data_IF_760220061395
#
_entry.id   IF_760220061395
#
_cell.length_a   1.000
_cell.length_b   1.000
_cell.length_c   1.000
_cell.angle_alpha   90.00
_cell.angle_beta   90.00
_cell.angle_gamma   90.00
#
_symmetry.space_group_name_H-M   'P 1'
#
loop_
_entity.id
_entity.type
_entity.pdbx_description
1 polymer ?
#
# COMPACT_ATOMS: atom_id res chain seq x y z
N UNK A 1 7.87 3.02 -33.33
CA UNK A 1 7.19 4.95 -32.79
C UNK A 1 6.57 4.88 -31.30
N UNK A 2 5.85 4.49 -30.90
CA UNK A 2 4.30 4.81 -30.08
C UNK A 2 5.06 3.84 -29.02
N UNK A 3 5.35 3.07 -29.05
CA UNK A 3 6.56 2.47 -27.78
C UNK A 3 7.12 2.93 -27.12
N UNK A 4 8.23 3.17 -27.66
CA UNK A 4 9.18 4.10 -27.53
C UNK A 4 8.77 5.54 -27.07
N UNK A 5 8.31 5.99 -27.48
CA UNK A 5 7.86 7.55 -27.10
C UNK A 5 7.13 7.24 -25.60
N UNK A 6 6.28 5.90 -25.34
CA UNK A 6 6.06 5.47 -24.16
C UNK A 6 7.00 5.11 -23.22
N UNK A 7 7.85 4.65 -23.50
CA UNK A 7 8.82 4.32 -23.01
C UNK A 7 9.72 5.25 -22.18
N UNK A 8 9.91 6.32 -23.24
CA UNK A 8 11.08 7.75 -22.48
C UNK A 8 9.78 8.41 -21.65
N UNK A 9 8.41 8.61 -22.03
CA UNK A 9 7.41 9.26 -21.16
C UNK A 9 7.17 8.54 -19.33
N UNK A 10 7.45 7.25 -19.58
CA UNK A 10 7.50 6.30 -18.30
C UNK A 10 9.09 6.80 -17.82
N UNK A 11 9.94 6.55 -18.34
CA UNK A 11 11.11 7.19 -17.93
C UNK A 11 11.08 8.55 -17.15
N UNK A 12 10.88 9.34 -18.06
CA UNK A 12 10.71 10.94 -17.23
C UNK A 12 10.03 10.44 -16.28
N UNK A 13 9.08 10.53 -16.33
CA UNK A 13 7.95 10.23 -14.70
C UNK A 13 8.44 9.24 -13.72
N UNK A 14 9.43 8.50 -13.94
CA UNK A 14 10.55 7.90 -12.52
C UNK A 14 11.76 8.90 -12.48
N UNK A 15 12.01 9.41 -13.19
CA UNK A 15 13.04 10.48 -12.68
C UNK A 15 12.48 11.40 -12.38
N UNK A 16 11.52 11.84 -12.66
CA UNK A 16 10.41 13.11 -11.78
C UNK A 16 10.09 12.35 -10.52
N UNK A 17 9.19 11.52 -9.93
CA UNK A 17 9.22 10.90 -9.01
C UNK A 17 10.86 10.76 -7.82
N UNK A 18 11.81 10.37 -8.59
CA UNK A 18 12.95 10.26 -7.85
C UNK A 18 13.34 11.43 -6.77
N UNK A 19 13.35 12.49 -8.15
CA UNK A 19 14.08 13.87 -7.95
C UNK A 19 13.08 13.82 -6.62
N UNK A 20 11.52 14.25 -6.87
CA UNK A 20 10.53 14.62 -5.58
C UNK A 20 10.59 14.02 -4.38
N UNK A 21 11.14 12.93 -4.07
CA UNK A 21 11.45 11.87 -2.85
C UNK A 21 12.74 11.81 -2.67
N UNK A 22 13.73 12.28 -3.35
CA UNK A 22 15.25 12.46 -2.95
C UNK A 22 15.46 12.98 -1.87
N UNK A 23 14.88 13.73 -1.16
CA UNK A 23 15.29 13.95 0.75
C UNK A 23 14.78 12.18 1.54
N UNK A 24 14.14 11.93 0.82
CA UNK A 24 13.83 10.07 1.79
C UNK A 24 14.77 8.92 0.85
N UNK A 25 15.64 9.69 0.21
CA UNK A 25 16.59 8.76 -0.16
C UNK A 25 16.31 7.18 -1.06
N UNK A 26 15.08 7.77 -1.88
CA UNK A 26 14.28 6.67 -2.61
C UNK A 26 15.33 5.56 -3.50
N UNK A 27 15.34 4.00 -3.24
CA UNK A 27 15.73 3.04 -4.17
C UNK A 27 14.65 2.59 -4.93
N UNK A 28 14.94 2.90 -5.99
CA UNK A 28 14.40 2.01 -6.99
C UNK A 28 14.47 1.00 -7.47
N UNK A 29 13.98 -0.45 -6.98
CA UNK A 29 13.74 -1.96 -7.13
C UNK A 29 14.10 -2.01 -9.29
N UNK A 30 15.28 -2.70 -8.66
CA UNK A 30 15.90 -3.17 -10.42
C UNK A 30 16.24 -4.42 -10.24
N UNK A 31 16.94 -5.52 -11.94
CA UNK A 31 17.36 -6.20 -11.47
C UNK A 31 18.73 -6.17 -11.28
N UNK A 32 19.30 -7.14 -10.53
CA UNK A 32 21.37 -7.10 -10.51
C UNK A 32 21.56 -8.15 -10.37
N UNK A 33 23.07 -7.99 -10.82
CA UNK A 33 23.55 -9.29 -10.70
C UNK A 33 24.80 -9.16 -9.92
N UNK A 34 24.56 -10.70 -9.70
CA UNK A 34 25.53 -11.12 -8.62
C UNK A 34 26.43 -12.63 -9.58
N UNK A 35 27.45 -12.44 -9.31
CA UNK A 35 27.93 -14.27 -9.08
C UNK A 35 28.05 -14.60 -10.51
N UNK A 36 27.19 -13.83 -11.49
CA UNK A 36 26.55 -14.03 -12.78
C UNK A 36 25.45 -14.37 -12.93
N UNK A 37 24.98 -14.22 -11.78
CA UNK A 37 23.68 -14.69 -11.39
C UNK A 37 22.12 -13.48 -11.80
N UNK A 38 21.31 -13.69 -12.50
CA UNK A 38 20.28 -11.99 -12.65
C UNK A 38 19.41 -12.50 -11.17
N UNK A 39 18.87 -11.46 -10.47
CA UNK A 39 17.98 -11.42 -9.36
C UNK A 39 17.33 -9.82 -9.84
N UNK A 40 15.88 -10.41 -9.11
CA UNK A 40 15.11 -8.94 -9.44
C UNK A 40 15.07 -8.54 -8.12
N UNK A 41 14.77 -7.35 -7.55
CA UNK A 41 14.90 -6.79 -6.56
C UNK A 41 13.13 -6.35 -5.98
N UNK A 42 12.86 -6.48 -7.21
CA UNK A 42 11.42 -6.15 -7.10
C UNK A 42 10.40 -7.48 -7.00
N UNK A 43 10.75 -8.32 -7.13
CA UNK A 43 10.36 -9.93 -6.96
C UNK A 43 10.79 -10.56 -5.65
N UNK A 44 11.64 -9.92 -4.83
CA UNK A 44 12.38 -10.35 -3.43
C UNK A 44 11.39 -8.79 -2.51
N UNK A 45 10.80 -8.04 -3.19
CA UNK A 45 9.95 -6.97 -2.38
C UNK A 45 8.80 -8.08 -2.24
N UNK A 46 8.09 -8.46 -3.33
CA UNK A 46 6.96 -9.15 -3.35
C UNK A 46 6.85 -10.28 -2.68
N UNK A 47 8.25 -10.97 -2.32
CA UNK A 47 8.08 -12.21 -1.57
C UNK A 47 8.32 -11.82 -0.59
N UNK A 48 8.60 -10.42 -0.08
CA UNK A 48 8.49 -10.13 1.28
C UNK A 48 7.51 -9.55 1.79
N UNK A 49 6.97 -9.44 1.02
CA UNK A 49 5.55 -8.90 1.30
C UNK A 49 4.73 -9.77 1.59
N UNK A 50 4.80 -11.13 0.88
CA UNK A 50 3.73 -12.06 0.87
C UNK A 50 4.66 -13.10 2.11
N UNK A 51 5.66 -12.93 2.44
CA UNK A 51 6.03 -14.52 3.25
C UNK A 51 7.19 -13.92 4.29
N UNK A 52 7.35 -12.70 4.47
CA UNK A 52 8.52 -11.77 5.14
C UNK A 52 9.88 -12.81 4.66
N UNK A 53 9.71 -13.30 3.35
CA UNK A 53 10.88 -13.96 3.20
C UNK A 53 11.95 -12.86 1.90
N UNK A 54 13.45 -12.77 2.54
CA UNK A 54 14.06 -11.62 1.87
C UNK A 54 15.07 -12.21 1.10
N UNK A 55 15.07 -13.46 0.91
CA UNK A 55 15.69 -14.47 0.23
C UNK A 55 15.92 -13.91 -1.39
N UNK A 56 16.92 -13.74 -2.22
CA UNK A 56 17.37 -13.17 -3.75
C UNK A 56 16.56 -14.48 -3.97
N UNK A 57 15.49 -13.33 -5.31
CA UNK A 57 15.01 -13.86 -6.37
C UNK A 57 15.79 -14.28 -7.36
N UNK A 58 15.96 -15.22 -8.31
CA UNK A 58 16.43 -14.92 -9.67
C UNK A 58 15.34 -15.71 -10.67
N UNK A 59 15.74 -14.29 -11.48
CA UNK A 59 15.17 -14.03 -12.73
C UNK A 59 15.26 -15.09 -14.10
N UNK A 60 16.55 -15.52 -14.00
CA UNK A 60 17.02 -16.67 -15.28
C UNK A 60 16.36 -18.42 -15.12
N UNK A 61 15.31 -18.71 -13.61
CA UNK A 61 15.11 -20.18 -14.05
C UNK A 61 13.64 -20.08 -14.83
N UNK A 62 14.56 -20.98 -16.15
CA UNK A 62 13.03 -21.76 -16.93
C UNK A 62 12.84 -22.09 -17.02
N UNK A 63 12.70 -22.81 -15.55
CA UNK A 63 11.86 -24.34 -15.50
C UNK A 63 10.95 -23.90 -14.51
N UNK A 64 10.78 -22.72 -14.24
CA UNK A 64 9.05 -22.65 -13.16
C UNK A 64 9.35 -21.43 -13.50
N UNK A 65 7.27 -21.61 -13.25
CA UNK A 65 6.39 -20.35 -13.42
C UNK A 65 6.68 -19.28 -12.40
N UNK A 66 6.21 -18.17 -12.64
CA UNK A 66 6.32 -17.07 -11.85
C UNK A 66 5.44 -17.29 -10.47
N UNK A 67 4.51 -18.21 -10.83
CA UNK A 67 3.75 -18.48 -9.94
C UNK A 67 3.96 -19.28 -8.98
N UNK A 68 4.95 -20.09 -9.33
CA UNK A 68 5.80 -21.21 -8.32
C UNK A 68 7.10 -20.56 -7.49
N UNK A 69 7.39 -19.67 -8.32
CA UNK A 69 8.17 -18.89 -7.50
C UNK A 69 7.78 -17.56 -6.38
N UNK A 70 6.95 -16.73 -6.67
CA UNK A 70 6.17 -15.97 -5.44
C UNK A 70 4.99 -16.27 -4.74
N UNK A 71 5.42 -17.25 -4.20
CA UNK A 71 4.51 -17.79 -2.94
C UNK A 71 5.39 -16.85 -1.59
N UNK A 72 6.56 -16.29 -1.64
CA UNK A 72 7.34 -15.48 -0.57
C UNK A 72 7.82 -16.74 0.17
N UNK A 73 8.14 -17.90 -0.10
CA UNK A 73 8.73 -19.11 0.54
C UNK A 73 7.58 -19.44 1.73
N UNK A 74 6.01 -19.02 1.45
CA UNK A 74 5.04 -19.44 1.90
C UNK A 74 4.09 -20.90 1.70
N UNK A 75 4.35 -21.54 2.89
CA UNK A 75 4.06 -23.22 2.75
C UNK A 75 2.31 -22.92 2.70
N UNK A 76 2.06 -22.68 4.10
CA UNK A 76 0.18 -22.39 4.66
C UNK A 76 -0.01 -21.28 5.23
N UNK A 77 -1.09 -20.90 5.19
CA UNK A 77 -1.40 -19.69 5.63
C UNK A 77 -2.88 -19.92 6.67
N UNK A 78 -2.68 -20.07 8.40
CA UNK A 78 -3.47 -20.09 9.26
C UNK A 78 -4.42 -18.96 9.50
N UNK A 79 -5.74 -18.93 9.40
CA UNK A 79 -6.50 -17.53 9.90
C UNK A 79 -6.73 -18.39 11.35
N UNK A 80 -6.99 -17.31 12.48
CA UNK A 80 -8.04 -17.19 13.44
C UNK A 80 -8.15 -15.52 13.94
N UNK A 81 -9.31 -15.38 14.41
CA UNK A 81 -9.67 -14.14 14.70
C UNK A 81 -9.43 -12.80 14.83
N UNK A 82 -8.37 -12.89 15.50
CA UNK A 82 -7.39 -11.05 15.01
C UNK A 82 -6.02 -11.59 15.42
N UNK A 83 -5.59 -13.25 15.03
CA UNK A 83 -4.26 -13.69 14.66
C UNK A 83 -4.22 -14.38 13.43
N UNK A 84 -2.92 -14.39 12.83
CA UNK A 84 -2.66 -16.11 12.18
C UNK A 84 -1.26 -16.25 12.29
N UNK A 85 -1.19 -17.20 11.49
CA UNK A 85 0.36 -17.76 11.56
C UNK A 85 0.44 -18.07 9.99
N UNK A 86 1.78 -17.80 9.78
CA UNK A 86 2.63 -17.98 8.29
C UNK A 86 3.46 -19.71 8.41
N UNK A 87 3.09 -20.59 7.91
CA UNK A 87 4.28 -21.72 8.08
C UNK A 87 5.24 -21.92 6.91
N UNK A 88 6.35 -21.39 6.78
CA UNK A 88 7.39 -21.61 5.62
C UNK A 88 7.75 -23.02 4.74
N UNK A 89 8.40 -22.79 3.68
CA UNK A 89 8.41 -24.02 3.13
C UNK A 89 9.95 -24.90 3.84
N UNK A 90 10.70 -23.53 4.91
CA UNK A 90 11.90 -24.01 5.65
C UNK A 90 11.04 -24.50 7.06
N UNK A 91 10.08 -24.91 7.11
CA UNK A 91 9.29 -25.37 8.02
C UNK A 91 9.30 -24.15 9.68
N UNK A 92 9.82 -23.07 9.31
CA UNK A 92 9.86 -21.83 10.39
C UNK A 92 8.19 -21.72 10.16
N UNK A 93 7.84 -20.59 11.13
CA UNK A 93 6.97 -20.12 11.45
C UNK A 93 6.97 -18.53 12.22
N UNK A 94 5.87 -17.90 11.33
CA UNK A 94 5.88 -16.36 12.04
C UNK A 94 4.22 -16.48 12.16
N UNK A 95 3.74 -15.76 13.25
CA UNK A 95 2.69 -15.02 13.66
C UNK A 95 2.22 -13.78 13.12
N UNK A 96 1.27 -13.17 12.68
CA UNK A 96 1.10 -12.35 12.43
C UNK A 96 -0.52 -11.63 13.09
N UNK A 97 -0.67 -10.44 13.09
CA UNK A 97 -2.10 -9.92 13.58
C UNK A 97 -1.96 -8.50 12.48
N UNK A 98 -3.48 -8.26 12.16
CA UNK A 98 -3.90 -7.14 10.99
C UNK A 98 -4.87 -6.23 12.31
N UNK A 99 -4.64 -5.40 12.22
CA UNK A 99 -5.25 -4.12 12.36
C UNK A 99 -5.54 -3.28 11.26
N UNK A 100 -7.18 -2.98 11.13
CA UNK A 100 -7.24 -1.80 10.09
C UNK A 100 -7.46 -0.49 10.95
N UNK A 101 -6.84 0.46 10.70
CA UNK A 101 -6.83 2.02 11.02
C UNK A 101 -8.03 2.58 10.60
N UNK A 102 -9.07 2.68 10.77
CA UNK A 102 -10.73 3.50 9.98
C UNK A 102 -10.44 5.16 9.99
N UNK A 103 -10.21 5.34 11.18
CA UNK A 103 -9.34 7.34 11.55
C UNK A 103 -8.53 7.05 12.51
N UNK A 104 -7.79 8.07 12.54
CA UNK A 104 -6.65 8.72 13.41
C UNK A 104 -7.52 9.59 13.90
N UNK A 105 -7.70 10.04 15.50
CA UNK A 105 -7.61 11.33 15.97
C UNK A 105 -6.05 11.76 15.93
N UNK A 106 -6.14 13.38 15.50
CA UNK A 106 -5.09 14.14 15.20
C UNK A 106 -3.94 13.96 16.07
N UNK A 107 -4.01 14.14 17.41
CA UNK A 107 -3.48 13.60 18.44
C UNK A 107 -2.68 12.03 18.90
N UNK A 108 -3.15 11.25 18.12
CA UNK A 108 -3.22 9.88 17.98
C UNK A 108 -2.01 9.26 17.50
N UNK A 109 -1.67 9.81 16.22
CA UNK A 109 -0.21 9.98 15.22
C UNK A 109 0.56 8.84 15.84
N UNK A 110 1.01 9.93 15.87
CA UNK A 110 2.82 10.12 16.83
C UNK A 110 2.64 9.22 17.98
N UNK A 111 2.22 9.30 18.68
CA UNK A 111 1.89 8.23 19.73
C UNK A 111 1.85 6.75 19.76
N UNK A 112 1.15 6.72 18.59
CA UNK A 112 0.90 5.03 18.35
C UNK A 112 2.21 4.61 17.65
N UNK A 113 3.15 6.03 16.13
CA UNK A 113 4.13 5.08 15.74
C UNK A 113 5.35 4.73 17.26
N UNK A 114 4.97 5.99 18.01
CA UNK A 114 6.00 6.02 18.59
C UNK A 114 5.95 4.15 19.60
N UNK A 115 4.80 3.66 19.59
CA UNK A 115 4.51 2.52 20.58
C UNK A 115 4.75 1.92 19.79
N UNK A 116 4.93 1.33 18.41
CA UNK A 116 5.27 0.44 17.30
C UNK A 116 6.63 0.23 16.88
N UNK A 117 7.12 1.78 17.22
CA UNK A 117 8.69 1.80 16.89
C UNK A 117 9.35 1.10 18.07
N UNK A 118 8.53 1.18 19.57
CA UNK A 118 9.04 0.65 20.79
C UNK A 118 8.95 -0.98 20.77
N UNK A 119 7.84 -1.68 19.86
CA UNK A 119 7.89 -2.93 19.77
C UNK A 119 9.18 -3.82 19.44
N UNK A 120 9.61 -5.17 19.85
CA UNK A 120 10.35 -5.90 19.50
C UNK A 120 9.61 -6.60 18.52
N UNK A 121 9.17 -5.84 17.29
CA UNK A 121 8.32 -6.56 16.43
C UNK A 121 8.59 -5.90 14.70
N UNK A 122 8.45 -6.86 14.08
CA UNK A 122 8.28 -6.02 12.20
C UNK A 122 6.99 -6.30 11.97
N UNK A 123 6.86 -4.95 11.24
CA UNK A 123 5.67 -4.65 10.82
C UNK A 123 5.47 -3.88 9.40
N UNK A 124 4.40 -4.28 9.05
CA UNK A 124 4.08 -3.64 7.53
C UNK A 124 3.07 -2.93 7.99
N UNK A 125 3.22 -1.37 7.74
CA UNK A 125 2.02 -0.04 7.58
C UNK A 125 1.82 -0.08 5.85
N UNK A 126 0.68 -0.68 5.87
CA UNK A 126 0.19 0.18 4.33
C UNK A 126 -0.79 1.14 4.02
N UNK A 127 -0.57 1.75 3.26
CA UNK A 127 -1.56 2.92 2.52
C UNK A 127 -1.87 2.38 1.43
N UNK A 128 -3.59 2.24 1.41
CA UNK A 128 -4.45 2.36 -0.05
C UNK A 128 -4.87 3.25 -0.16
N UNK A 129 -4.46 4.47 -1.53
CA UNK A 129 -5.76 5.09 -2.21
C UNK A 129 -6.33 4.72 -3.18
N UNK A 130 -8.13 4.56 -3.14
CA UNK A 130 -8.87 3.87 -4.18
C UNK A 130 -9.40 5.21 -4.81
N UNK A 131 -9.25 5.86 -6.28
CA UNK A 131 -9.89 6.95 -6.42
C UNK A 131 -11.19 6.78 -7.32
N UNK A 132 -12.16 7.03 -6.86
CA UNK A 132 -13.71 7.17 -7.35
C UNK A 132 -14.01 7.69 -8.48
N UNK A 133 -15.02 7.17 -9.24
CA UNK A 133 -15.60 7.52 -10.59
C UNK A 133 -15.98 9.19 -10.27
N UNK A 134 -15.50 10.53 -11.37
CA UNK A 134 -15.56 11.50 -10.87
C UNK A 134 -16.81 12.19 -10.49
N UNK A 135 -17.65 11.54 -11.72
CA UNK A 135 -19.18 11.66 -11.68
C UNK A 135 -19.92 11.19 -11.30
N UNK A 136 -19.69 9.69 -10.80
CA UNK A 136 -20.51 9.08 -9.55
C UNK A 136 -20.30 10.34 -8.60
N UNK A 137 -18.88 10.68 -7.93
CA UNK A 137 -18.84 11.62 -6.75
C UNK A 137 -19.46 12.49 -6.71
N UNK A 138 -19.14 13.65 -8.25
CA UNK A 138 -19.67 14.94 -8.32
C UNK A 138 -21.22 15.20 -8.12
N UNK A 139 -22.03 14.33 -8.39
CA UNK A 139 -23.54 13.84 -8.40
C UNK A 139 -23.65 13.67 -6.96
N UNK A 140 -23.16 12.73 -6.14
CA UNK A 140 -22.90 12.53 -4.57
C UNK A 140 -22.97 13.89 -3.87
N UNK A 141 -21.64 14.72 -4.31
CA UNK A 141 -21.24 15.43 -3.43
C UNK A 141 -22.05 17.09 -3.61
N UNK A 142 -22.92 16.87 -4.97
CA UNK A 142 -23.57 17.67 -5.73
C UNK A 142 -25.38 17.43 -4.16
N UNK A 143 -25.66 16.48 -4.33
CA UNK A 143 -26.87 15.95 -3.45
C UNK A 143 -27.02 15.87 -2.39
N UNK A 144 -25.80 16.06 -1.95
CA UNK A 144 -25.29 15.81 -0.47
C UNK A 144 -25.65 17.36 0.31
N UNK A 145 -24.87 18.22 -0.38
CA UNK A 145 -24.94 19.77 -0.19
C UNK A 145 -26.18 20.18 -0.48
N UNK A 146 -27.07 19.97 -1.52
CA UNK A 146 -28.46 20.86 -1.17
C UNK A 146 -29.21 19.54 -0.10
N UNK A 147 -28.80 18.54 0.38
CA UNK A 147 -29.53 17.84 1.05
C UNK A 147 -29.57 18.68 2.71
N UNK A 148 -28.12 19.19 2.83
CA UNK A 148 -27.76 20.03 4.01
C UNK A 148 -28.53 20.66 4.33
N UNK A 149 -28.71 21.87 3.05
CA UNK A 149 -28.93 23.70 3.06
C UNK A 149 -30.49 22.85 3.12
N UNK A 150 -31.40 22.24 2.55
CA UNK A 150 -32.59 22.44 2.82
C UNK A 150 -32.87 21.77 3.82
N UNK A 151 -32.13 21.26 4.70
CA UNK A 151 -32.46 20.55 6.13
C UNK A 151 -32.17 21.48 7.18
N UNK A 152 -32.10 22.58 6.68
CA UNK A 152 -31.39 23.51 8.03
C UNK A 152 -30.16 22.93 8.45
N UNK A 153 -29.34 22.31 7.78
CA UNK A 153 -28.41 21.67 8.41
C UNK A 153 -26.96 23.29 8.04
N UNK A 154 -25.81 23.20 8.38
CA UNK A 154 -24.59 24.57 8.53
C UNK A 154 -24.65 24.72 6.93
N UNK A 155 -24.95 25.88 6.82
CA UNK A 155 -24.52 26.34 5.47
C UNK A 155 -23.61 26.47 4.86
N UNK A 156 -22.42 26.55 5.81
CA UNK A 156 -20.99 26.81 5.40
C UNK A 156 -20.49 25.26 5.00
N UNK A 157 -21.22 24.11 5.37
CA UNK A 157 -20.94 22.61 5.48
C UNK A 157 -21.52 22.21 4.06
N UNK A 158 -23.07 22.56 3.73
CA UNK A 158 -23.17 22.63 2.42
C UNK A 158 -22.67 23.45 1.24
N UNK A 159 -21.94 24.60 1.13
CA UNK A 159 -21.40 25.60 0.46
C UNK A 159 -20.20 24.42 0.57
N UNK A 160 -19.76 24.07 1.51
CA UNK A 160 -18.06 23.73 1.01
C UNK A 160 -17.93 22.19 0.30
N UNK A 161 -19.15 21.09 0.28
CA UNK A 161 -19.16 20.65 -0.65
C UNK A 161 -19.83 20.37 -2.09
N UNK A 162 -20.46 21.50 -1.95
CA UNK A 162 -21.12 22.14 -3.29
C UNK A 162 -19.86 22.44 -4.02
N UNK A 163 -18.79 23.11 -3.56
CA UNK A 163 -17.12 23.54 -3.96
C UNK A 163 -16.40 22.44 -4.52
N UNK A 164 -16.66 21.65 -3.72
CA UNK A 164 -15.56 20.45 -3.52
C UNK A 164 -16.25 19.36 -4.62
N UNK A 165 -17.45 19.41 -5.34
CA UNK A 165 -18.37 18.42 -6.66
C UNK A 165 -18.00 19.36 -7.99
N UNK A 166 -17.71 20.85 -7.84
CA UNK A 166 -17.09 21.24 -9.02
C UNK A 166 -15.66 21.03 -9.57
N UNK A 167 -14.92 21.50 -8.31
CA UNK A 167 -13.39 20.84 -8.27
C UNK A 167 -13.48 19.59 -8.73
N UNK A 168 -14.33 18.58 -8.32
CA UNK A 168 -14.19 16.93 -8.71
C UNK A 168 -14.52 16.67 -10.36
N UNK A 169 -15.79 17.75 -10.28
CA UNK A 169 -16.41 18.01 -11.76
C UNK A 169 -15.85 18.35 -12.83
N UNK A 170 -14.52 19.00 -12.67
CA UNK A 170 -13.95 20.02 -13.95
C UNK A 170 -12.21 19.01 -13.64
N UNK A 171 -12.13 17.97 -12.88
CA UNK A 171 -10.85 17.25 -13.20
C UNK A 171 -9.81 18.27 -12.23
N UNK A 172 -10.09 19.48 -11.46
CA UNK A 172 -8.95 19.91 -10.66
C UNK A 172 -8.41 19.31 -9.36
N UNK A 173 -9.21 18.35 -8.33
CA UNK A 173 -9.50 17.11 -7.89
C UNK A 173 -9.86 15.76 -8.07
N UNK A 174 -9.12 14.86 -7.57
CA UNK A 174 -9.52 13.66 -7.38
C UNK A 174 -9.78 13.17 -5.99
N UNK A 175 -11.11 12.74 -5.74
CA UNK A 175 -11.69 11.74 -4.11
C UNK A 175 -11.63 10.51 -4.26
N UNK A 176 -11.50 9.88 -3.24
CA UNK A 176 -11.58 8.33 -3.48
C UNK A 176 -11.70 8.07 -2.19
N UNK A 177 -11.51 6.63 -1.67
CA UNK A 177 -11.62 6.00 -0.32
C UNK A 177 -10.07 5.80 -0.24
N UNK A 178 -9.86 6.07 1.16
CA UNK A 178 -8.39 5.82 1.57
C UNK A 178 -8.29 5.12 3.19
N UNK A 179 -7.58 3.88 2.92
CA UNK A 179 -7.59 3.08 3.75
C UNK A 179 -6.16 2.88 4.45
N UNK A 180 -5.98 2.47 5.40
CA UNK A 180 -4.63 2.20 6.33
C UNK A 180 -4.46 0.39 6.90
N UNK A 181 -4.14 -0.56 7.05
CA UNK A 181 -3.13 -1.10 7.68
C UNK A 181 -2.30 -1.50 8.71
N UNK A 182 -2.44 -2.04 9.61
CA UNK A 182 -1.50 -2.58 9.76
C UNK A 182 -0.80 -4.07 10.36
N UNK A 183 0.27 -4.63 9.83
CA UNK A 183 0.46 -5.46 10.18
C UNK A 183 1.57 -6.20 10.92
N UNK A 184 1.63 -6.58 11.96
CA UNK A 184 2.51 -6.81 13.20
C UNK A 184 2.67 -8.42 13.03
N UNK A 185 4.39 -8.55 13.04
CA UNK A 185 5.05 -9.63 13.13
C UNK A 185 5.47 -10.34 13.89
N UNK A 186 5.14 -12.27 14.60
CA UNK A 186 6.47 -12.41 15.44
C UNK A 186 6.57 -13.74 15.16
N UNK A 187 7.65 -13.99 15.81
CA UNK A 187 8.13 -15.69 15.52
C UNK A 187 7.98 -16.09 16.95
N UNK A 188 6.86 -15.71 17.73
CA UNK A 188 6.00 -16.60 18.65
C UNK A 188 5.02 -15.63 19.16
N UNK A 189 4.11 -16.63 18.92
CA UNK A 189 2.36 -16.26 19.96
C UNK A 189 2.49 -15.72 20.94
N UNK A 190 3.63 -15.29 21.63
CA UNK A 190 3.90 -14.90 22.79
C UNK A 190 4.57 -13.41 23.09
N UNK A 191 4.88 -12.83 21.60
CA UNK A 191 5.17 -12.00 21.25
C UNK A 191 4.40 -11.10 20.48
N UNK A 192 3.44 -11.56 19.97
CA UNK A 192 1.94 -10.51 19.35
C UNK A 192 1.44 -10.04 20.26
#
# INVERSE_FOLDING_TARGET
RIIRAKLENFKDRIELIEELLSKYHPTRLKEYTKDGVVYSKQCEFYNFLVGMNEAPFICNRKDLYLKEKMHGGVKEVYFANKHGKILNDDLSEKYFSAIEISEYAPKSQSDLFDKINALDSEFIFMHAYSPKNSQVLKDKLAFTSRRIIISGGSKEQGMTLGCLSELVGNGDITLGSYGNSLVLFADSFEKM
#
